data_IF_809510246411
#
_entry.id   IF_809510246411
#
_cell.length_a   1.000
_cell.length_b   1.000
_cell.length_c   1.000
_cell.angle_alpha   90.00
_cell.angle_beta   90.00
_cell.angle_gamma   90.00
#
_symmetry.space_group_name_H-M   'P 1'
#
loop_
_entity.id
_entity.type
_entity.pdbx_description
1 polymer ?
#
# COMPACT_ATOMS: atom_id res chain seq x y z
N UNK A 1 -18.09 0.38 13.23
CA UNK A 1 -19.32 0.60 12.18
C UNK A 1 -19.04 1.00 10.93
N UNK A 2 -17.79 1.18 10.59
CA UNK A 2 -17.05 1.61 9.72
C UNK A 2 -16.18 0.22 8.87
N UNK A 3 -15.81 -0.17 9.87
CA UNK A 3 -15.41 -2.40 8.87
C UNK A 3 -16.46 -2.97 7.94
N UNK A 4 -17.84 -2.69 8.65
CA UNK A 4 -19.11 -3.96 7.75
C UNK A 4 -18.73 -3.07 6.70
N UNK A 5 -18.77 -1.57 6.58
CA UNK A 5 -19.13 -1.02 5.39
C UNK A 5 -18.01 -1.13 3.98
N UNK A 6 -16.85 -1.33 4.41
CA UNK A 6 -16.06 -2.05 3.88
C UNK A 6 -16.13 -3.20 3.42
N UNK A 7 -16.19 -4.23 4.45
CA UNK A 7 -16.68 -5.71 4.26
C UNK A 7 -17.57 -5.70 3.36
N UNK A 8 -18.65 -5.18 3.12
CA UNK A 8 -19.81 -5.01 2.31
C UNK A 8 -19.54 -4.76 1.10
N UNK A 9 -18.98 -3.32 1.03
CA UNK A 9 -18.56 -3.10 -0.86
C UNK A 9 -17.75 -3.95 -1.10
N UNK A 10 -16.53 -5.33 -0.26
CA UNK A 10 -15.65 -6.45 -0.59
C UNK A 10 -16.39 -7.42 -1.40
N UNK A 11 -17.58 -7.21 -0.52
CA UNK A 11 -18.39 -8.72 -1.09
C UNK A 11 -18.72 -8.30 -2.51
N UNK A 12 -18.45 -7.54 -2.99
CA UNK A 12 -18.90 -7.14 -4.06
C UNK A 12 -17.29 -7.34 -5.37
N UNK A 13 -16.36 -7.02 -5.10
CA UNK A 13 -14.71 -6.95 -5.35
C UNK A 13 -13.72 -7.30 -4.07
N UNK A 14 -13.54 -8.82 -4.23
CA UNK A 14 -12.49 -9.30 -3.88
C UNK A 14 -11.93 -10.34 -5.03
N UNK A 15 -11.06 -9.60 -6.35
CA UNK A 15 -10.56 -10.39 -6.85
C UNK A 15 -9.48 -10.92 -6.38
N UNK A 16 -8.89 -12.16 -6.17
CA UNK A 16 -7.24 -12.56 -6.31
C UNK A 16 -6.73 -11.89 -7.59
N UNK A 17 -5.35 -11.37 -7.42
CA UNK A 17 -4.52 -11.52 -8.32
C UNK A 17 -4.73 -13.55 -8.70
N UNK A 18 -6.15 -13.51 -9.82
CA UNK A 18 -6.04 -14.84 -10.16
C UNK A 18 -7.65 -14.88 -10.02
N UNK A 19 -8.14 -14.81 -11.70
CA UNK A 19 -9.02 -15.55 -12.57
C UNK A 19 -9.92 -15.51 -11.52
N UNK A 20 -11.83 -15.09 -12.42
CA UNK A 20 -12.63 -15.29 -12.76
C UNK A 20 -13.47 -14.60 -13.66
N UNK A 21 -14.71 -15.22 -13.96
CA UNK A 21 -15.43 -14.24 -14.63
C UNK A 21 -16.96 -13.53 -14.12
N UNK A 22 -17.41 -12.93 -14.97
CA UNK A 22 -18.37 -11.93 -14.82
C UNK A 22 -20.11 -12.81 -14.45
N UNK A 23 -20.87 -12.15 -13.81
CA UNK A 23 -22.62 -12.40 -13.75
C UNK A 23 -23.11 -11.08 -12.95
N UNK A 24 -24.56 -10.54 -13.83
CA UNK A 24 -24.60 -9.64 -12.78
C UNK A 24 -26.37 -9.07 -12.65
N UNK A 25 -26.29 -8.47 -11.78
CA UNK A 25 -27.93 -8.02 -11.57
C UNK A 25 -28.33 -8.29 -9.63
N UNK A 26 -29.16 -8.03 -8.84
CA UNK A 26 -29.73 -6.31 -9.27
C UNK A 26 -30.48 -5.64 -8.01
N UNK A 27 -30.49 -4.23 -7.59
CA UNK A 27 -31.87 -3.93 -6.94
C UNK A 27 -31.99 -3.64 -5.90
N UNK A 28 -31.80 -2.22 -4.97
CA UNK A 28 -32.38 -1.85 -4.00
C UNK A 28 -33.23 -2.58 -2.75
N UNK A 29 -33.42 -1.36 -1.55
CA UNK A 29 -34.24 -0.26 -1.52
C UNK A 29 -34.49 -0.07 0.35
N UNK A 30 -33.85 1.58 0.32
CA UNK A 30 -34.11 2.74 1.51
C UNK A 30 -34.65 2.03 2.80
N UNK A 31 -34.57 2.59 3.82
CA UNK A 31 -34.84 3.74 5.02
C UNK A 31 -34.25 4.03 6.00
N UNK A 32 -34.03 4.91 6.72
CA UNK A 32 -34.23 5.32 8.15
C UNK A 32 -33.06 6.72 8.37
N UNK A 33 -33.19 8.17 8.23
CA UNK A 33 -32.81 9.36 8.56
C UNK A 33 -32.12 9.26 9.80
N UNK A 34 -31.44 9.94 10.12
CA UNK A 34 -31.15 10.96 11.66
C UNK A 34 -29.82 11.26 11.13
N UNK A 35 -30.42 12.73 11.84
CA UNK A 35 -28.96 13.78 12.42
C UNK A 35 -27.39 14.14 11.50
N UNK A 36 -27.73 15.35 11.18
CA UNK A 36 -26.75 16.19 9.85
C UNK A 36 -25.45 16.66 10.46
N UNK A 37 -24.53 16.63 10.44
CA UNK A 37 -23.04 16.67 11.01
C UNK A 37 -22.90 18.41 9.85
N UNK A 38 -22.37 19.40 10.30
CA UNK A 38 -21.45 20.43 9.16
C UNK A 38 -21.27 19.41 8.22
N UNK A 39 -21.46 20.15 6.95
CA UNK A 39 -21.11 19.94 5.57
C UNK A 39 -19.94 19.94 4.78
N UNK A 40 -19.30 18.51 4.96
CA UNK A 40 -17.32 19.46 4.62
C UNK A 40 -18.12 19.57 3.40
N UNK A 41 -17.11 20.22 2.92
CA UNK A 41 -17.18 21.19 1.11
C UNK A 41 -17.40 19.88 0.08
N UNK A 42 -18.25 19.83 -0.66
CA UNK A 42 -18.77 18.86 -1.21
C UNK A 42 -17.83 18.29 -2.75
N UNK A 43 -17.17 17.36 -2.07
CA UNK A 43 -16.21 17.41 -3.59
C UNK A 43 -15.57 16.01 -2.96
N UNK A 44 -15.05 15.26 -4.24
CA UNK A 44 -13.98 13.70 -4.21
C UNK A 44 -12.89 14.27 -3.13
N UNK A 45 -12.73 13.50 -2.12
CA UNK A 45 -11.72 13.92 -0.99
C UNK A 45 -10.52 12.79 -1.00
N UNK A 46 -9.37 13.47 -0.55
CA UNK A 46 -7.94 12.58 -1.20
C UNK A 46 -7.17 13.42 0.10
N UNK A 47 -7.59 13.50 1.37
CA UNK A 47 -6.77 13.96 2.63
C UNK A 47 -5.38 13.03 2.55
N UNK A 48 -4.19 13.95 2.74
CA UNK A 48 -2.89 13.32 3.39
C UNK A 48 -3.12 13.37 4.68
N UNK A 49 -3.07 12.15 5.34
CA UNK A 49 -2.93 11.78 6.43
C UNK A 49 -1.68 10.63 6.92
N UNK A 50 -1.58 10.87 8.43
CA UNK A 50 -0.67 9.77 9.10
C UNK A 50 -1.51 8.32 10.01
N UNK A 51 -1.09 7.68 9.52
CA UNK A 51 -1.98 6.44 10.52
C UNK A 51 -1.13 5.42 11.54
N UNK A 52 -0.54 5.76 12.77
CA UNK A 52 0.07 4.94 13.96
C UNK A 52 -0.13 3.56 13.76
N UNK A 53 -1.02 2.56 13.49
CA UNK A 53 -1.13 2.04 13.49
C UNK A 53 -0.79 1.07 12.12
N UNK A 54 -0.77 1.42 11.20
CA UNK A 54 -0.02 1.25 9.87
C UNK A 54 1.68 1.47 9.98
N UNK A 55 1.70 2.50 10.36
CA UNK A 55 3.30 2.38 10.16
C UNK A 55 3.99 0.80 11.11
N UNK A 56 3.25 0.63 12.37
CA UNK A 56 3.62 -0.06 13.55
C UNK A 56 3.59 -1.37 13.03
N UNK A 57 2.38 -1.53 11.96
CA UNK A 57 3.03 -3.14 11.07
C UNK A 57 3.63 -3.02 10.12
N UNK A 58 3.59 -2.05 9.74
CA UNK A 58 5.24 -2.06 8.18
C UNK A 58 6.70 -2.01 8.95
N UNK A 59 6.32 -1.41 10.30
CA UNK A 59 7.33 -1.46 11.31
C UNK A 59 8.41 -2.97 11.14
N UNK A 60 7.05 -3.85 11.73
CA UNK A 60 7.16 -5.07 12.24
C UNK A 60 7.51 -5.66 10.82
N UNK A 61 6.80 -6.10 10.07
CA UNK A 61 7.57 -6.79 8.29
C UNK A 61 8.91 -5.98 7.76
N UNK A 62 8.89 -4.69 8.08
CA UNK A 62 10.31 -4.16 7.62
C UNK A 62 11.32 -4.78 8.59
N UNK A 63 11.36 -5.32 9.77
CA UNK A 63 12.16 -5.61 10.74
C UNK A 63 12.61 -7.28 10.46
N UNK A 64 11.39 -7.83 10.23
CA UNK A 64 11.00 -9.54 9.73
C UNK A 64 11.49 -9.58 8.05
N UNK A 65 11.07 -8.99 7.55
CA UNK A 65 11.95 -9.22 6.16
C UNK A 65 13.09 -8.49 5.58
N UNK A 66 13.89 -9.93 5.03
CA UNK A 66 14.77 -9.41 4.04
C UNK A 66 14.43 -8.55 2.56
N UNK A 67 14.51 -7.32 2.74
CA UNK A 67 14.01 -6.82 1.44
C UNK A 67 15.34 -6.78 0.13
N UNK A 68 14.89 -7.61 -0.70
CA UNK A 68 16.03 -8.35 -1.99
C UNK A 68 15.43 -7.24 -3.11
N UNK A 69 14.36 -6.44 -3.06
CA UNK A 69 13.15 -5.87 -3.74
C UNK A 69 14.33 -5.00 -5.03
N UNK A 70 14.17 -4.90 -6.08
CA UNK A 70 15.15 -3.66 -6.79
C UNK A 70 14.36 -2.41 -6.19
N UNK A 71 13.23 -2.33 -6.22
CA UNK A 71 12.87 -1.37 -5.87
C UNK A 71 12.15 -1.71 -4.49
N UNK A 72 12.57 -1.33 -3.21
CA UNK A 72 12.35 -1.91 -1.96
C UNK A 72 10.98 -1.21 -1.74
N UNK A 73 10.66 -2.28 -0.57
CA UNK A 73 8.95 -2.29 -0.03
C UNK A 73 9.66 -0.99 1.03
N UNK A 74 10.51 -1.41 1.65
CA UNK A 74 10.87 -0.61 2.89
C UNK A 74 11.67 0.17 2.58
N UNK A 75 12.31 1.44 3.48
CA UNK A 75 13.09 2.32 3.69
C UNK A 75 14.38 1.92 3.46
N UNK A 76 15.64 2.46 2.59
CA UNK A 76 16.70 1.44 2.83
C UNK A 76 17.62 1.75 3.98
N UNK A 77 18.54 0.78 4.62
CA UNK A 77 18.61 0.66 6.11
C UNK A 77 17.89 0.96 7.13
N UNK A 78 16.79 0.16 7.02
CA UNK A 78 15.41 1.11 8.25
C UNK A 78 15.43 0.27 9.40
N UNK A 79 15.73 -1.03 9.20
CA UNK A 79 15.52 -2.16 10.28
C UNK A 79 16.95 -1.80 11.14
N UNK A 80 18.25 -1.65 10.43
CA UNK A 80 19.66 -0.92 10.65
C UNK A 80 19.24 0.12 11.78
N UNK A 81 18.88 1.20 11.18
CA UNK A 81 18.70 3.13 11.79
C UNK A 81 17.76 2.39 13.40
N UNK A 82 16.50 1.25 13.36
CA UNK A 82 15.85 1.15 14.34
C UNK A 82 16.48 0.64 15.77
N UNK A 83 17.52 -0.44 15.13
CA UNK A 83 18.64 -1.30 15.61
C UNK A 83 19.44 -0.06 16.31
N UNK A 84 19.97 0.66 15.66
CA UNK A 84 20.68 1.03 16.48
C UNK A 84 20.01 2.16 17.38
N UNK A 85 18.63 2.92 16.87
CA UNK A 85 18.09 3.95 17.96
C UNK A 85 17.86 2.96 19.35
N UNK A 86 17.25 1.69 19.28
CA UNK A 86 16.64 1.31 20.19
C UNK A 86 17.90 0.96 21.01
N UNK A 87 18.63 0.50 20.48
CA UNK A 87 20.37 -0.07 21.59
C UNK A 87 21.07 1.55 21.89
N UNK A 88 20.93 2.62 21.33
CA UNK A 88 20.73 3.80 21.94
C UNK A 88 20.24 4.39 22.79
N UNK A 89 18.96 3.89 22.94
CA UNK A 89 18.27 3.53 24.43
C UNK A 89 18.43 2.81 24.94
N UNK A 90 18.67 1.43 24.85
CA UNK A 90 19.06 0.69 26.05
C UNK A 90 16.94 -0.73 25.79
N UNK A 91 16.72 -0.61 25.33
CA UNK A 91 15.57 -0.95 24.90
C UNK A 91 15.47 -2.34 24.30
N UNK A 92 14.62 -3.27 25.11
CA UNK A 92 14.98 -4.84 24.19
C UNK A 92 13.40 -4.84 24.75
N UNK A 93 12.73 -5.21 23.22
CA UNK A 93 11.02 -5.82 23.36
C UNK A 93 11.34 -7.32 23.12
N UNK A 94 9.82 -7.95 23.47
CA UNK A 94 9.53 -9.34 23.46
C UNK A 94 9.98 -9.49 21.54
N UNK A 95 9.75 -8.55 20.80
CA UNK A 95 10.01 -8.46 19.46
C UNK A 95 11.23 -8.72 19.30
N UNK A 96 11.97 -8.63 19.93
CA UNK A 96 13.72 -8.35 19.51
C UNK A 96 13.50 -10.22 19.76
N UNK A 97 13.68 -10.50 20.80
CA UNK A 97 13.33 -12.07 21.40
C UNK A 97 12.84 -12.89 20.36
N UNK A 98 11.69 -12.45 19.64
CA UNK A 98 11.17 -13.78 18.99
C UNK A 98 11.33 -13.39 17.26
N UNK A 99 11.75 -12.18 17.15
CA UNK A 99 12.28 -11.51 15.56
C UNK A 99 12.79 -12.96 14.62
N UNK A 100 13.62 -14.01 15.43
CA UNK A 100 14.72 -14.78 14.69
C UNK A 100 13.47 -15.74 14.04
N UNK A 101 12.12 -16.18 15.16
CA UNK A 101 11.44 -17.05 14.87
C UNK A 101 10.44 -16.83 13.83
N UNK A 102 10.03 -15.36 14.13
CA UNK A 102 8.96 -14.88 13.46
C UNK A 102 9.63 -15.03 12.13
N UNK A 103 10.79 -14.76 11.67
CA UNK A 103 11.27 -14.53 10.14
C UNK A 103 11.72 -16.00 9.84
N UNK A 104 11.86 -17.05 10.69
CA UNK A 104 12.24 -18.07 10.22
C UNK A 104 10.51 -18.59 10.46
N UNK A 105 10.41 -18.76 8.57
CA UNK A 105 9.24 -18.90 7.83
C UNK A 105 9.15 -20.25 7.67
N UNK A 106 7.80 -20.96 7.82
CA UNK A 106 7.51 -22.04 7.80
C UNK A 106 6.52 -22.78 6.09
N UNK A 107 6.36 -21.20 5.82
CA UNK A 107 5.36 -21.55 5.14
C UNK A 107 5.37 -20.66 3.94
N UNK A 108 6.69 -20.12 3.77
CA UNK A 108 7.31 -18.73 2.39
C UNK A 108 6.79 -17.49 2.59
N UNK A 109 7.75 -16.72 1.70
CA UNK A 109 7.27 -15.27 1.99
C UNK A 109 6.26 -14.59 1.39
N UNK A 110 5.50 -15.51 0.60
CA UNK A 110 4.11 -14.71 -0.09
C UNK A 110 2.80 -14.50 0.88
N UNK A 111 2.91 -14.96 2.10
CA UNK A 111 1.93 -14.84 3.06
C UNK A 111 2.31 -13.47 3.77
N UNK A 112 3.49 -13.25 4.18
CA UNK A 112 4.20 -12.07 4.73
C UNK A 112 3.65 -10.74 3.43
N UNK A 113 3.55 -11.21 2.38
CA UNK A 113 3.80 -9.95 1.39
C UNK A 113 2.33 -9.30 1.71
N UNK A 114 1.25 -10.62 1.58
CA UNK A 114 0.03 -10.61 1.58
C UNK A 114 -0.87 -10.20 2.89
N UNK A 115 0.20 -10.24 4.06
CA UNK A 115 -0.23 -9.44 4.97
C UNK A 115 0.09 -8.38 5.74
N UNK A 116 0.74 -7.11 4.77
CA UNK A 116 1.80 -6.18 5.06
C UNK A 116 0.24 -5.29 4.32
N UNK A 117 -0.85 -5.60 3.73
CA UNK A 117 -2.18 -4.63 3.41
C UNK A 117 -3.36 -4.77 4.58
N UNK A 118 -2.60 -5.76 5.10
CA UNK A 118 -3.82 -5.83 6.75
C UNK A 118 -4.14 -4.51 7.66
N UNK A 119 -3.86 -4.11 7.90
CA UNK A 119 -3.68 -2.54 8.32
C UNK A 119 -4.61 -1.57 7.66
N UNK A 120 -4.61 -1.28 7.17
CA UNK A 120 -5.42 -0.76 5.83
C UNK A 120 -7.09 -1.16 5.64
N UNK A 121 -7.55 -1.98 6.11
CA UNK A 121 -8.36 -2.43 6.24
C UNK A 121 -9.29 -2.33 7.81
N UNK A 122 -8.14 -1.69 9.18
CA UNK A 122 -8.70 -1.04 9.85
C UNK A 122 -8.71 0.15 10.46
N UNK A 123 -9.18 1.18 11.31
CA UNK A 123 -9.09 2.61 11.62
C UNK A 123 -8.30 2.77 12.80
N UNK A 124 -8.09 1.89 13.34
CA UNK A 124 -7.13 1.87 14.81
C UNK A 124 -6.40 0.72 14.97
N UNK A 125 -5.25 0.64 15.68
CA UNK A 125 -4.32 -0.42 16.39
C UNK A 125 -5.74 -1.34 17.21
N UNK A 126 -6.52 -0.78 18.12
CA UNK A 126 -7.41 -1.53 18.67
C UNK A 126 -8.51 -2.25 17.83
N UNK A 127 -9.20 -1.78 17.18
CA UNK A 127 -10.23 -2.38 16.20
C UNK A 127 -9.02 -3.55 15.54
N UNK A 128 -8.13 -3.35 15.32
CA UNK A 128 -7.50 -4.52 13.98
C UNK A 128 -6.90 -5.71 15.15
N UNK A 129 -6.47 -5.50 16.52
CA UNK A 129 -6.29 -6.38 17.58
C UNK A 129 -7.32 -7.20 17.90
N UNK A 130 -8.40 -6.32 18.29
CA UNK A 130 -9.51 -6.87 18.49
C UNK A 130 -10.24 -8.47 17.82
N UNK A 131 -10.11 -7.42 16.17
CA UNK A 131 -10.62 -8.09 15.47
C UNK A 131 -9.66 -9.55 15.15
N UNK A 132 -7.82 -9.53 15.19
CA UNK A 132 -7.08 -10.73 15.46
C UNK A 132 -7.79 -11.61 16.27
N UNK A 133 -8.05 -10.79 17.53
CA UNK A 133 -8.23 -11.46 18.69
C UNK A 133 -9.37 -12.59 18.29
N UNK A 134 -10.81 -12.17 18.09
CA UNK A 134 -11.67 -12.89 17.56
C UNK A 134 -11.71 -13.55 16.82
N UNK A 135 -10.71 -13.41 15.61
CA UNK A 135 -9.93 -14.63 14.88
C UNK A 135 -9.50 -16.05 15.27
N UNK A 136 -8.66 -15.53 16.35
CA UNK A 136 -7.67 -16.61 17.08
C UNK A 136 -8.87 -17.45 17.90
N UNK A 137 -9.69 -16.89 18.60
CA UNK A 137 -10.59 -17.39 19.45
C UNK A 137 -11.15 -18.17 18.68
N UNK A 138 -11.98 -17.95 17.42
CA UNK A 138 -12.79 -18.71 16.99
C UNK A 138 -12.04 -19.42 16.00
N UNK A 139 -10.45 -19.85 16.06
CA UNK A 139 -9.46 -20.75 15.42
C UNK A 139 -9.92 -20.23 13.83
N UNK A 140 -9.93 -19.18 13.14
CA UNK A 140 -10.51 -19.38 12.01
C UNK A 140 -11.60 -19.64 11.55
N UNK A 141 -12.45 -20.62 12.29
CA UNK A 141 -13.91 -20.55 11.77
C UNK A 141 -14.72 -19.76 12.01
N UNK A 142 -15.36 -19.18 10.84
CA UNK A 142 -16.53 -18.20 11.26
C UNK A 142 -17.89 -18.81 11.62
N UNK A 143 -17.79 -20.27 11.85
CA UNK A 143 -19.29 -20.35 12.33
C UNK A 143 -19.14 -20.05 13.84
N UNK A 144 -17.96 -20.61 14.37
CA UNK A 144 -17.95 -20.30 15.71
C UNK A 144 -18.46 -18.89 16.65
N UNK A 145 -18.01 -18.58 15.36
CA UNK A 145 -18.67 -17.06 16.14
C UNK A 145 -20.02 -16.50 16.15
N UNK A 146 -20.57 -16.21 17.36
CA UNK A 146 -22.45 -15.48 17.55
C UNK A 146 -22.55 -14.45 16.62
N UNK A 147 -22.00 -13.89 15.80
CA UNK A 147 -22.48 -12.48 15.61
C UNK A 147 -21.74 -12.45 14.39
N UNK A 148 -22.99 -12.01 13.22
CA UNK A 148 -22.35 -12.23 11.78
C UNK A 148 -21.26 -11.00 11.33
N UNK A 149 -21.07 -9.93 12.40
CA UNK A 149 -20.51 -8.90 12.08
C UNK A 149 -19.08 -9.38 12.68
N UNK A 150 -18.75 -10.50 13.79
CA UNK A 150 -17.56 -11.60 13.70
C UNK A 150 -17.38 -12.40 12.79
N UNK A 151 -18.60 -12.89 12.07
CA UNK A 151 -18.10 -13.96 11.41
C UNK A 151 -17.58 -13.84 9.90
N UNK A 152 -17.45 -12.31 9.75
CA UNK A 152 -17.43 -11.62 8.30
C UNK A 152 -15.88 -11.76 8.47
N UNK A 153 -15.68 -10.97 9.68
CA UNK A 153 -13.91 -10.62 10.39
C UNK A 153 -13.33 -11.85 10.75
N UNK A 154 -13.90 -13.10 10.74
CA UNK A 154 -13.11 -14.02 10.62
C UNK A 154 -12.84 -14.76 9.45
N UNK A 155 -13.91 -15.03 8.83
CA UNK A 155 -14.10 -15.05 7.06
C UNK A 155 -12.59 -14.58 6.43
N UNK A 156 -13.12 -12.86 6.29
CA UNK A 156 -11.86 -12.52 5.92
C UNK A 156 -10.48 -12.24 6.56
N UNK A 157 -10.29 -12.69 7.74
CA UNK A 157 -8.32 -13.30 8.08
C UNK A 157 -8.11 -14.69 7.57
N UNK A 158 -9.39 -15.31 7.81
CA UNK A 158 -9.33 -16.53 7.51
C UNK A 158 -8.61 -16.92 5.47
N UNK A 159 -8.82 -15.85 5.28
CA UNK A 159 -8.29 -15.65 3.70
C UNK A 159 -6.82 -15.38 3.61
N UNK A 160 -6.32 -14.88 4.68
CA UNK A 160 -4.75 -14.69 4.78
C UNK A 160 -3.84 -15.63 5.91
N UNK A 161 -4.49 -16.31 6.60
CA UNK A 161 -3.87 -17.19 7.73
C UNK A 161 -5.22 -18.36 7.67
N UNK A 162 -5.18 -18.99 6.62
CA UNK A 162 -5.92 -20.44 6.40
C UNK A 162 -5.20 -21.78 7.31
N UNK A 163 -3.73 -21.53 7.67
CA UNK A 163 -3.66 -22.57 8.27
C UNK A 163 -3.37 -22.46 10.17
N UNK A 164 -3.48 -23.28 11.05
CA UNK A 164 -3.27 -23.50 12.31
C UNK A 164 -1.75 -23.09 12.83
N UNK A 165 -0.45 -22.76 11.89
CA UNK A 165 0.30 -22.55 11.56
C UNK A 165 0.65 -20.76 11.48
N UNK A 166 -0.46 -20.48 10.48
CA UNK A 166 -0.12 -18.87 10.20
C UNK A 166 -1.48 -18.28 11.38
N UNK A 167 -1.70 -19.23 11.79
CA UNK A 167 -2.71 -18.51 13.29
C UNK A 167 -1.51 -18.40 14.25
N UNK A 168 -0.74 -19.11 14.43
CA UNK A 168 0.14 -19.37 15.99
C UNK A 168 1.37 -18.63 15.59
N UNK A 169 1.97 -18.28 14.37
CA UNK A 169 2.53 -17.05 13.74
C UNK A 169 1.73 -15.77 13.79
N UNK A 170 0.45 -15.68 13.54
CA UNK A 170 -0.29 -13.97 13.89
C UNK A 170 -0.15 -13.73 15.45
N UNK A 171 -0.49 -14.70 16.24
CA UNK A 171 -0.91 -14.55 17.31
C UNK A 171 0.59 -14.23 18.29
N UNK A 172 1.88 -15.24 17.77
CA UNK A 172 3.05 -14.58 18.39
C UNK A 172 3.50 -13.15 18.14
N UNK A 173 2.99 -12.95 16.58
CA UNK A 173 3.67 -11.17 16.21
C UNK A 173 2.70 -10.31 16.86
N UNK A 174 1.35 -10.41 17.37
CA UNK A 174 0.69 -9.27 17.32
C UNK A 174 0.64 -9.12 18.91
N UNK A 175 1.08 -10.45 20.18
CA UNK A 175 1.99 -10.41 21.05
C UNK A 175 3.66 -9.15 20.90
N UNK A 176 4.15 -9.60 20.16
CA UNK A 176 5.63 -9.01 19.68
C UNK A 176 5.46 -7.79 19.93
N UNK A 177 3.80 -7.36 18.63
CA UNK A 177 3.96 -6.12 18.08
C UNK A 177 3.23 -4.92 19.44
N UNK A 178 2.67 -5.76 20.51
CA UNK A 178 2.20 -4.69 21.27
C UNK A 178 3.21 -4.44 23.03
N UNK A 179 3.91 -5.72 22.61
CA UNK A 179 5.22 -5.20 23.23
C UNK A 179 6.14 -4.06 22.63
N UNK A 180 6.23 -4.16 21.68
CA UNK A 180 7.00 -3.01 20.79
C UNK A 180 6.70 -1.83 20.82
N UNK A 181 5.35 -1.88 21.20
CA UNK A 181 4.40 -0.60 20.63
C UNK A 181 4.23 -0.08 21.79
N UNK A 182 4.69 -0.43 23.06
CA UNK A 182 4.52 -0.08 24.31
C UNK A 182 5.93 0.18 25.28
N UNK A 183 6.69 -0.45 24.16
CA UNK A 183 8.10 -0.17 24.81
C UNK A 183 8.75 0.81 24.20
N UNK A 184 8.93 1.04 22.73
CA UNK A 184 9.24 1.41 22.01
C UNK A 184 8.72 2.75 20.93
N UNK A 185 7.71 1.69 20.12
CA UNK A 185 7.28 2.59 18.92
C UNK A 185 6.90 4.21 19.06
N UNK A 186 5.74 3.40 19.83
CA UNK A 186 4.77 4.79 20.31
C UNK A 186 5.78 6.55 20.59
N UNK A 187 6.40 5.93 21.61
CA UNK A 187 7.52 7.45 22.01
C UNK A 187 8.14 7.65 20.35
N UNK A 188 8.86 6.78 19.62
CA UNK A 188 9.85 7.25 18.77
C UNK A 188 9.12 7.89 17.08
N UNK A 189 7.65 6.76 17.11
CA UNK A 189 7.07 7.11 16.15
C UNK A 189 6.12 8.91 16.28
N UNK A 190 5.99 9.16 17.62
CA UNK A 190 5.72 10.96 18.43
C UNK A 190 6.86 12.05 17.68
N UNK A 191 8.16 11.02 18.12
CA UNK A 191 9.29 12.19 17.92
C UNK A 191 9.16 12.36 16.39
N UNK A 192 9.57 11.11 15.16
CA UNK A 192 9.63 11.30 14.20
C UNK A 192 8.41 11.97 13.55
N UNK A 193 7.55 12.17 13.91
CA UNK A 193 5.68 12.52 13.55
C UNK A 193 6.16 14.12 13.46
N UNK A 194 6.84 14.57 14.54
CA UNK A 194 7.36 16.17 15.11
C UNK A 194 8.20 16.65 13.93
N UNK A 195 9.06 15.86 14.29
CA UNK A 195 10.19 15.90 13.26
C UNK A 195 9.79 16.04 11.67
N UNK A 196 8.96 15.44 11.56
CA UNK A 196 8.53 15.43 9.84
C UNK A 196 7.07 16.04 9.58
N UNK A 197 6.84 16.94 10.81
CA UNK A 197 5.20 17.89 10.51
C UNK A 197 5.07 19.08 9.24
N UNK A 198 6.24 19.85 9.24
CA UNK A 198 6.55 20.47 8.40
C UNK A 198 6.29 19.71 6.10
N UNK A 199 6.79 18.53 6.36
CA UNK A 199 7.35 17.35 5.30
C UNK A 199 5.68 17.66 5.07
N UNK A 200 5.05 16.74 6.09
CA UNK A 200 3.82 16.66 6.08
C UNK A 200 2.88 17.69 5.67
N UNK A 201 2.88 19.07 5.60
CA UNK A 201 2.33 20.12 5.75
C UNK A 201 2.32 20.77 3.94
N UNK A 202 3.61 20.46 3.58
CA UNK A 202 4.43 21.09 2.46
C UNK A 202 3.94 19.50 0.94
N UNK A 203 3.50 18.24 1.74
CA UNK A 203 2.92 17.31 0.55
C UNK A 203 1.77 17.15 0.73
N UNK A 204 0.95 17.53 1.63
CA UNK A 204 -0.45 17.68 1.68
C UNK A 204 -0.84 19.42 0.71
N UNK A 205 0.20 20.25 0.84
CA UNK A 205 -0.22 21.74 0.15
C UNK A 205 -0.43 21.12 -1.23
N UNK A 206 0.92 20.56 -1.53
CA UNK A 206 1.27 20.06 -3.04
C UNK A 206 0.43 19.06 -3.56
N UNK A 207 -0.05 17.99 -2.91
CA UNK A 207 -1.14 17.13 -3.33
C UNK A 207 -2.56 17.74 -3.67
N UNK A 208 -2.91 18.78 -2.78
CA UNK A 208 -4.17 19.47 -3.19
C UNK A 208 -4.02 20.45 -4.21
N UNK A 209 -3.01 21.35 -4.64
CA UNK A 209 -2.77 22.36 -5.04
C UNK A 209 -2.46 21.90 -6.88
N UNK A 210 -1.45 20.89 -6.83
CA UNK A 210 -0.75 20.87 -8.29
C UNK A 210 -0.99 19.40 -8.60
N UNK A 211 -0.95 18.20 -7.43
CA UNK A 211 -0.94 17.02 -8.52
C UNK A 211 -2.63 16.41 -8.61
N UNK A 212 -3.01 16.47 -7.48
CA UNK A 212 -4.34 15.72 -7.53
C UNK A 212 -5.39 16.79 -8.64
N UNK A 213 -5.04 17.85 -9.26
CA UNK A 213 -6.04 18.16 -9.77
C UNK A 213 -5.65 17.81 -11.53
N UNK A 214 -3.73 17.93 -11.25
CA UNK A 214 -3.07 17.14 -13.06
C UNK A 214 -4.04 15.78 -13.10
N UNK A 215 -3.92 14.66 -12.03
CA UNK A 215 -4.29 13.74 -11.94
C UNK A 215 -5.98 13.54 -12.08
N UNK A 216 -6.43 14.52 -11.52
CA UNK A 216 -7.94 14.51 -11.42
C UNK A 216 -9.12 13.50 -12.77
N UNK A 217 -8.70 13.81 -14.11
CA UNK A 217 -9.30 12.73 -14.93
C UNK A 217 -8.56 11.45 -14.70
N UNK A 218 -7.41 10.87 -14.76
CA UNK A 218 -7.10 9.99 -14.46
C UNK A 218 -8.02 9.09 -13.66
N UNK A 219 -8.08 9.54 -12.00
CA UNK A 219 -8.71 8.81 -11.09
C UNK A 219 -10.23 8.98 -10.91
N UNK A 220 -10.58 9.65 -11.75
CA UNK A 220 -12.10 9.90 -12.56
C UNK A 220 -12.66 8.36 -13.46
N UNK A 221 -11.18 8.21 -14.37
CA UNK A 221 -11.29 7.13 -15.02
C UNK A 221 -10.80 5.84 -14.76
N UNK A 222 -10.36 5.66 -13.61
CA UNK A 222 -9.87 4.48 -12.53
C UNK A 222 -11.14 4.53 -11.70
N UNK A 223 -12.15 5.39 -11.60
CA UNK A 223 -12.90 4.98 -10.74
C UNK A 223 -12.33 5.62 -8.93
N UNK A 224 -11.14 6.15 -8.98
CA UNK A 224 -10.86 6.53 -7.76
C UNK A 224 -11.22 8.17 -7.39
N UNK A 225 -12.24 8.28 -7.85
CA UNK A 225 -12.63 9.30 -7.01
C UNK A 225 -12.64 9.65 -5.99
N UNK A 226 -12.33 9.24 -5.20
CA UNK A 226 -12.12 9.65 -3.31
C UNK A 226 -11.03 8.84 -3.23
N UNK A 227 -10.34 8.68 -1.91
CA UNK A 227 -9.45 7.74 -1.64
C UNK A 227 -9.15 8.61 -0.13
N UNK A 228 -7.65 8.00 0.14
CA UNK A 228 -6.54 8.30 1.53
C UNK A 228 -5.43 8.28 0.87
N UNK A 229 -4.26 9.44 1.21
CA UNK A 229 -3.08 9.11 1.42
C UNK A 229 -2.67 9.08 2.71
N UNK A 230 -2.05 7.59 2.70
CA UNK A 230 -1.19 7.61 4.00
C UNK A 230 0.21 7.51 4.30
N UNK A 231 0.64 8.49 4.44
CA UNK A 231 1.88 8.52 5.03
C UNK A 231 2.47 7.74 5.96
N UNK A 232 3.53 7.16 5.57
CA UNK A 232 4.29 5.61 6.55
C UNK A 232 5.36 5.94 6.50
N UNK A 233 6.44 6.27 7.40
CA UNK A 233 7.83 6.08 7.52
C UNK A 233 8.70 5.17 7.02
N UNK A 234 8.09 3.88 6.95
CA UNK A 234 8.82 2.56 6.79
C UNK A 234 8.38 2.28 5.51
N UNK A 235 8.02 2.63 4.96
CA UNK A 235 7.68 2.42 3.06
C UNK A 235 9.13 3.21 2.43
N UNK A 236 9.34 2.26 1.57
CA UNK A 236 10.50 2.99 0.61
C UNK A 236 9.78 3.25 -0.87
N UNK A 237 10.31 3.05 -1.95
CA UNK A 237 9.72 3.01 -3.13
C UNK A 237 8.68 2.49 -3.43
N UNK A 238 8.48 1.60 -3.10
CA UNK A 238 7.05 0.13 -3.28
C UNK A 238 5.93 0.72 -2.51
N UNK A 239 4.67 1.15 -2.75
CA UNK A 239 3.81 1.60 -1.74
C UNK A 239 3.06 0.66 -1.06
N UNK A 240 1.22 0.92 -0.70
CA UNK A 240 0.49 -0.12 -0.65
C UNK A 240 -0.87 0.52 -0.87
N UNK A 241 -1.19 -0.40 -2.12
CA UNK A 241 -2.53 0.58 -3.08
C UNK A 241 -3.66 -0.51 -2.44
N UNK A 242 -4.94 -0.12 -1.93
CA UNK A 242 -6.23 -1.39 -2.05
C UNK A 242 -7.25 -0.43 -2.14
N UNK A 243 -7.90 -1.01 -3.42
CA UNK A 243 -9.53 -0.77 -3.09
C UNK A 243 -10.15 -0.57 -2.07
N UNK A 244 -10.87 0.57 -1.63
CA UNK A 244 -11.75 1.16 -0.21
C UNK A 244 -12.57 1.35 -0.51
N UNK A 245 -13.55 0.09 -1.77
CA UNK A 245 -15.22 0.45 -2.42
C UNK A 245 -14.72 0.57 -3.51
N UNK A 246 -16.26 0.31 -4.15
CA UNK A 246 -16.24 0.49 -5.61
C UNK A 246 -15.54 1.92 -6.42
N UNK A 247 -15.42 3.33 -5.81
CA UNK A 247 -14.85 4.53 -5.83
C UNK A 247 -14.33 5.15 -5.46
N UNK A 248 -13.70 4.20 -4.37
CA UNK A 248 -12.43 5.11 -3.23
C UNK A 248 -11.02 3.94 -3.02
N UNK A 249 -10.34 4.57 -2.86
CA UNK A 249 -8.81 3.40 -2.64
C UNK A 249 -7.94 4.03 -1.32
N UNK A 250 -6.78 3.49 -0.86
CA UNK A 250 -6.33 3.65 -0.01
C UNK A 250 -4.80 3.29 -0.17
N UNK A 251 -3.73 4.53 0.01
CA UNK A 251 -2.39 4.15 -0.90
C UNK A 251 -1.81 4.65 0.47
N UNK A 252 -0.99 3.62 0.87
CA UNK A 252 0.22 3.98 1.69
C UNK A 252 1.38 4.08 1.42
N UNK A 253 2.10 5.12 1.18
CA UNK A 253 3.44 6.21 0.73
C UNK A 253 4.25 6.24 1.35
N UNK A 254 5.80 6.60 1.23
CA UNK A 254 6.21 7.11 1.96
C UNK A 254 6.50 8.12 2.14
N UNK A 255 6.66 8.59 4.02
CA UNK A 255 6.43 9.76 4.38
C UNK A 255 7.41 10.47 4.17
N UNK A 256 7.46 11.91 3.31
CA UNK A 256 9.07 12.43 2.87
C UNK A 256 9.99 12.90 4.37
N UNK A 257 11.03 12.78 4.76
CA UNK A 257 11.88 12.91 5.70
C UNK A 257 11.91 14.85 6.29
N UNK A 258 12.28 15.62 4.72
CA UNK A 258 12.23 17.17 4.87
C UNK A 258 11.05 17.31 4.06
N UNK A 259 11.03 19.01 4.01
CA UNK A 259 10.07 19.30 3.18
C UNK A 259 10.59 19.67 1.48
N UNK A 260 11.95 19.51 1.49
CA UNK A 260 12.41 19.16 0.07
C UNK A 260 12.03 18.01 -0.39
N UNK A 261 11.98 16.81 0.10
CA UNK A 261 11.26 15.26 -0.07
C UNK A 261 10.16 15.67 -0.70
N UNK A 262 9.23 16.48 -0.37
CA UNK A 262 7.51 16.46 -0.53
C UNK A 262 7.32 15.53 -1.22
N UNK A 263 7.81 15.95 -2.91
CA UNK A 263 7.60 14.68 -4.26
C UNK A 263 7.65 13.48 -4.01
N UNK A 264 8.02 13.02 -3.14
CA UNK A 264 8.31 11.57 -2.70
C UNK A 264 6.84 11.12 -2.10
N UNK A 265 5.98 11.46 -2.00
CA UNK A 265 4.54 10.84 -1.81
C UNK A 265 4.08 10.72 -3.61
N UNK A 266 3.66 11.96 -4.08
CA UNK A 266 3.81 11.57 -5.11
C UNK A 266 4.24 10.40 -6.24
N UNK A 267 5.59 10.26 -6.22
CA UNK A 267 6.38 9.26 -6.89
C UNK A 267 5.52 8.11 -6.89
N UNK A 268 6.03 7.83 -5.34
CA UNK A 268 5.53 6.24 -4.70
C UNK A 268 3.74 6.24 -5.11
N UNK A 269 3.14 7.08 -4.95
CA UNK A 269 1.68 6.84 -5.60
C UNK A 269 1.76 6.61 -7.01
N UNK A 270 1.87 7.51 -7.66
CA UNK A 270 1.95 7.51 -9.07
C UNK A 270 2.19 6.04 -10.00
N UNK A 271 3.41 5.20 -9.09
CA UNK A 271 3.71 4.13 -9.37
C UNK A 271 3.20 3.18 -8.88
N UNK A 272 2.29 3.26 -7.75
CA UNK A 272 1.14 2.50 -7.62
C UNK A 272 -0.19 2.21 -8.16
N UNK A 273 -0.40 3.78 -8.41
CA UNK A 273 -1.37 4.15 -9.38
C UNK A 273 -1.47 3.51 -10.78
N UNK A 274 0.06 3.57 -11.34
CA UNK A 274 0.35 2.74 -12.73
C UNK A 274 -0.32 1.16 -13.01
N UNK A 275 -0.42 0.42 -11.82
CA UNK A 275 -0.88 -0.90 -11.26
C UNK A 275 -1.68 -1.21 -12.29
N UNK A 276 -3.16 -1.14 -12.88
CA UNK A 276 -3.92 -1.32 -13.30
C UNK A 276 -3.45 -1.20 -14.95
N UNK A 277 -2.90 -0.23 -15.35
CA UNK A 277 -2.33 0.06 -17.20
C UNK A 277 -0.99 -0.83 -17.07
N UNK A 278 -0.41 -1.26 -16.41
CA UNK A 278 0.52 -2.13 -15.80
C UNK A 278 0.27 -3.37 -16.43
N UNK A 279 -0.46 -3.97 -15.53
CA UNK A 279 -1.13 -4.81 -15.67
C UNK A 279 -1.65 -5.38 -16.90
N UNK A 280 -2.78 -4.81 -17.27
CA UNK A 280 -3.37 -4.91 -18.63
C UNK A 280 -2.37 -5.17 -19.40
N UNK A 281 -1.58 -4.46 -19.89
CA UNK A 281 -0.29 -4.07 -20.78
C UNK A 281 0.45 -5.49 -20.74
N UNK A 282 0.84 -5.80 -19.67
CA UNK A 282 1.93 -6.95 -19.55
C UNK A 282 0.83 -7.95 -19.73
N UNK A 283 -0.53 -8.28 -19.24
CA UNK A 283 -1.46 -9.50 -19.04
C UNK A 283 -1.85 -9.86 -20.94
N UNK A 284 -1.90 -8.58 -21.80
CA UNK A 284 -2.27 -8.97 -23.17
C UNK A 284 -1.04 -9.35 -23.77
N UNK A 285 -0.23 -8.99 -22.95
CA UNK A 285 1.10 -9.50 -24.82
C UNK A 285 2.10 -10.85 -23.81
N UNK A 286 1.48 -11.60 -23.27
CA UNK A 286 2.40 -12.70 -22.21
C UNK A 286 1.78 -13.90 -22.86
N UNK A 287 2.22 -14.75 -23.21
CA UNK A 287 2.14 -16.08 -23.57
C UNK A 287 2.03 -17.07 -22.33
N UNK A 288 0.86 -18.27 -21.61
CA UNK A 288 0.65 -18.95 -20.43
C UNK A 288 2.09 -19.36 -20.49
N UNK A 289 2.64 -19.81 -21.45
CA UNK A 289 4.09 -20.22 -21.01
C UNK A 289 5.10 -19.05 -20.27
N UNK A 290 4.84 -18.11 -21.01
CA UNK A 290 5.59 -17.09 -20.24
C UNK A 290 5.25 -16.75 -18.75
N UNK A 291 4.04 -16.77 -18.76
CA UNK A 291 3.48 -16.78 -17.21
C UNK A 291 3.86 -17.21 -16.24
N UNK A 292 3.89 -19.03 -16.63
CA UNK A 292 4.46 -19.86 -16.23
C UNK A 292 5.85 -19.75 -15.65
N UNK A 293 6.39 -19.17 -16.12
CA UNK A 293 8.16 -18.86 -16.18
C UNK A 293 8.25 -17.31 -15.25
N UNK A 294 7.10 -16.91 -14.20
CA UNK A 294 7.26 -15.52 -13.22
C UNK A 294 7.46 -14.66 -14.58
N UNK A 295 7.74 -14.15 -15.82
CA UNK A 295 7.58 -13.25 -16.62
C UNK A 295 6.98 -12.03 -16.12
N UNK A 296 5.67 -12.46 -15.99
CA UNK A 296 4.44 -11.50 -15.75
C UNK A 296 4.80 -10.70 -14.69
N UNK A 297 5.26 -11.28 -13.63
CA UNK A 297 5.42 -10.58 -12.02
C UNK A 297 7.02 -9.53 -12.47
N UNK A 298 8.03 -9.90 -13.31
CA UNK A 298 9.18 -9.14 -13.18
C UNK A 298 8.43 -8.25 -14.45
N UNK A 299 7.86 -8.12 -15.21
CA UNK A 299 6.84 -7.31 -16.52
C UNK A 299 6.57 -6.36 -15.76
N UNK A 300 5.50 -7.11 -14.87
CA UNK A 300 4.85 -6.21 -14.23
C UNK A 300 4.87 -4.97 -12.74
N UNK A 301 6.35 -5.77 -12.25
CA UNK A 301 6.70 -4.84 -11.33
C UNK A 301 7.93 -3.58 -12.23
N UNK A 302 8.34 -3.69 -13.36
CA UNK A 302 8.73 -3.03 -14.15
C UNK A 302 7.91 -2.14 -14.90
N UNK A 303 6.37 -2.60 -15.38
CA UNK A 303 5.22 -1.86 -15.52
C UNK A 303 5.08 -0.44 -14.66
N UNK A 304 5.04 -0.85 -13.69
CA UNK A 304 4.84 -0.01 -12.28
C UNK A 304 5.98 1.24 -12.34
N UNK A 305 7.11 1.08 -12.09
CA UNK A 305 7.76 2.00 -12.27
C UNK A 305 8.18 2.99 -13.60
N UNK A 306 7.77 2.03 -14.80
CA UNK A 306 7.98 2.59 -16.48
C UNK A 306 6.43 3.55 -16.32
N UNK A 307 5.22 3.11 -16.42
CA UNK A 307 3.82 3.47 -15.98
C UNK A 307 3.76 4.73 -15.39
N UNK A 308 4.14 4.52 -14.08
CA UNK A 308 4.60 5.79 -12.92
C UNK A 308 4.97 7.11 -13.31
N UNK A 309 6.70 6.79 -14.29
CA UNK A 309 7.21 7.62 -14.75
C UNK A 309 5.87 8.51 -15.89
N UNK A 310 5.31 7.96 -16.43
CA UNK A 310 4.18 8.53 -17.72
C UNK A 310 3.22 9.09 -17.07
N UNK A 311 3.11 8.97 -16.25
CA UNK A 311 1.73 9.30 -15.06
C UNK A 311 2.47 10.35 -14.74
N UNK A 312 3.52 10.28 -14.48
CA UNK A 312 3.99 11.54 -13.58
C UNK A 312 4.29 12.90 -14.72
N UNK A 313 4.94 12.60 -15.77
CA UNK A 313 5.00 13.23 -16.52
C UNK A 313 3.61 13.95 -17.32
N UNK A 314 2.69 13.07 -17.29
CA UNK A 314 1.35 13.77 -17.67
C UNK A 314 0.57 14.73 -16.68
N UNK A 315 0.83 14.22 -15.73
CA UNK A 315 0.20 15.13 -14.32
C UNK A 315 0.83 16.18 -13.78
N UNK A 316 2.08 16.24 -14.47
CA UNK A 316 3.31 17.66 -14.47
C UNK A 316 4.30 17.80 -15.41
N UNK A 317 4.50 18.66 -16.43
CA UNK A 317 5.68 18.28 -17.42
C UNK A 317 6.57 18.64 -16.24
N UNK A 318 7.64 17.55 -16.64
CA UNK A 318 9.30 17.95 -16.38
C UNK A 318 9.51 16.89 -15.11
N UNK A 319 8.11 15.90 -14.16
CA UNK A 319 7.81 15.50 -13.18
C UNK A 319 8.57 13.79 -13.81
N UNK A 320 8.25 13.69 -14.68
CA UNK A 320 8.79 11.95 -15.14
C UNK A 320 9.71 12.14 -14.84
N UNK A 321 11.41 13.01 -15.05
CA UNK A 321 12.66 13.09 -14.85
C UNK A 321 12.91 13.02 -13.38
N UNK A 322 12.19 13.42 -12.92
CA UNK A 322 12.45 13.76 -11.36
C UNK A 322 12.13 12.29 -11.00
N UNK A 323 10.88 11.54 -11.14
CA UNK A 323 10.73 10.13 -10.96
C UNK A 323 11.82 9.45 -10.89
N UNK A 324 12.43 9.74 -12.70
CA UNK A 324 13.16 8.71 -12.73
C UNK A 324 14.31 8.68 -11.91
N UNK A 325 14.66 10.05 -11.19
CA UNK A 325 15.83 10.03 -10.26
C UNK A 325 15.70 9.54 -9.25
N UNK A 326 14.26 9.78 -8.68
CA UNK A 326 14.13 8.71 -7.58
C UNK A 326 13.84 7.16 -7.80
N UNK A 327 13.77 7.15 -8.66
CA UNK A 327 13.44 5.82 -8.50
C UNK A 327 15.06 4.54 -9.36
N UNK A 328 15.53 5.34 -10.02
CA UNK A 328 17.09 4.97 -10.05
C UNK A 328 17.61 4.99 -8.80
N UNK A 329 17.56 6.05 -7.96
CA UNK A 329 18.56 6.06 -6.38
C UNK A 329 17.87 4.60 -5.63
N UNK A 330 16.25 4.52 -5.74
CA UNK A 330 15.74 3.30 -5.21
C UNK A 330 16.58 1.48 -5.68
N UNK A 331 16.46 2.22 -6.62
CA UNK A 331 17.54 1.01 -7.81
C UNK A 331 19.03 1.04 -7.04
N UNK A 332 19.02 1.66 -6.19
CA UNK A 332 20.98 1.41 -6.06
C UNK A 332 21.32 2.15 -7.37
N UNK A 333 20.84 2.92 -8.07
CA UNK A 333 21.66 3.53 -9.34
C UNK A 333 21.47 5.36 -8.83
N UNK A 334 23.01 5.76 -9.67
CA UNK A 334 22.87 6.96 -9.49
C UNK A 334 22.59 7.43 -10.62
N UNK A 335 21.24 8.64 -10.54
CA UNK A 335 21.32 8.98 -12.10
C UNK A 335 22.16 10.19 -12.33
N UNK A 336 22.14 10.10 -14.01
CA UNK A 336 22.80 11.43 -14.91
C UNK A 336 22.23 12.38 -14.60
N UNK A 337 23.04 13.50 -15.00
CA UNK A 337 22.42 14.76 -14.67
C UNK A 337 21.27 15.43 -15.35
N UNK A 338 21.24 14.57 -16.68
CA UNK A 338 20.63 14.61 -17.65
C UNK A 338 19.68 13.41 -18.54
N UNK A 339 18.83 13.14 -18.80
CA UNK A 339 18.05 12.03 -19.20
C UNK A 339 18.43 10.80 -18.88
N UNK A 340 17.24 10.94 -17.22
CA UNK A 340 17.19 10.09 -16.37
C UNK A 340 15.59 9.09 -16.80
N UNK A 341 14.88 9.76 -17.51
CA UNK A 341 14.32 8.55 -18.27
C UNK A 341 14.69 7.39 -19.18
N UNK A 342 15.82 8.01 -19.53
CA UNK A 342 16.89 7.08 -20.55
C UNK A 342 17.03 5.71 -19.56
N UNK A 343 17.98 6.30 -18.72
CA UNK A 343 18.97 5.83 -17.79
C UNK A 343 17.42 4.52 -16.76
N UNK A 344 16.62 5.01 -16.40
CA UNK A 344 15.36 4.80 -16.05
C UNK A 344 15.01 3.43 -16.98
N UNK A 345 14.68 3.19 -18.53
CA UNK A 345 14.46 2.31 -19.48
C UNK A 345 15.68 1.39 -18.98
N UNK A 346 16.92 1.37 -19.42
CA UNK A 346 17.82 0.52 -19.00
C UNK A 346 17.81 -0.56 -17.93
N UNK A 347 17.02 0.39 -16.80
CA UNK A 347 16.97 -0.05 -15.33
C UNK A 347 16.43 -0.84 -15.38
N UNK A 348 14.99 -0.52 -16.06
CA UNK A 348 13.47 -1.58 -15.77
C UNK A 348 13.24 -1.67 -17.35
N UNK A 349 14.00 -2.37 -18.03
CA UNK A 349 14.07 -2.58 -19.11
C UNK A 349 12.22 -3.56 -19.44
N UNK A 350 11.41 -3.03 -20.80
CA UNK A 350 10.50 -3.72 -20.96
C UNK A 350 10.08 -4.29 -22.82
N UNK A 351 9.00 -4.93 -23.23
CA UNK A 351 9.09 -4.50 -24.43
C UNK A 351 8.04 -3.50 -25.49
N UNK A 352 8.75 -3.16 -26.52
CA UNK A 352 8.07 -1.69 -26.21
C UNK A 352 6.46 -1.45 -26.87
N UNK A 353 6.32 -2.84 -27.37
CA UNK A 353 4.81 -2.80 -27.45
C UNK A 353 3.72 -2.54 -26.17
N UNK A 354 4.75 -3.02 -25.22
CA UNK A 354 4.20 -2.86 -23.61
C UNK A 354 3.83 -1.60 -23.45
N UNK A 355 5.16 -0.43 -23.81
CA UNK A 355 5.16 0.35 -22.95
C UNK A 355 4.04 1.49 -24.24
N UNK A 356 3.94 1.23 -25.22
CA UNK A 356 3.46 2.12 -25.77
C UNK A 356 1.96 1.76 -26.01
N UNK A 357 1.40 0.36 -25.48
CA UNK A 357 -0.12 0.22 -25.08
C UNK A 357 0.04 1.36 -23.50
N UNK A 358 1.00 1.04 -22.79
CA UNK A 358 0.49 1.85 -21.32
C UNK A 358 0.34 3.37 -21.89
N UNK A 359 1.44 3.82 -22.64
CA UNK A 359 1.34 5.47 -23.19
C UNK A 359 -0.40 5.77 -23.92
N UNK A 360 -0.54 4.75 -24.41
CA UNK A 360 -2.05 4.70 -25.31
C UNK A 360 -3.24 4.84 -23.57
N UNK A 361 -3.01 3.82 -22.93
CA UNK A 361 -3.98 3.82 -21.90
C UNK A 361 -3.83 4.92 -21.15
N UNK A 362 -2.82 6.00 -20.20
CA UNK A 362 -2.79 6.92 -20.40
C UNK A 362 -3.09 7.48 -20.61
N UNK A 363 -3.45 8.24 -22.08
CA UNK A 363 -3.34 9.71 -22.56
C UNK A 363 -5.00 9.41 -22.93
N UNK A 364 -5.31 7.92 -23.02
CA UNK A 364 -7.35 7.75 -22.84
C UNK A 364 -7.37 7.98 -21.50
N UNK A 365 -7.00 7.67 -20.48
CA UNK A 365 -7.30 8.13 -18.88
C UNK A 365 -7.33 9.97 -19.05
N UNK A 366 -6.51 10.59 -19.33
CA UNK A 366 -6.52 12.11 -19.12
C UNK A 366 -7.68 12.81 -20.72
N UNK A 367 -7.60 12.07 -21.50
CA UNK A 367 -8.88 12.53 -22.31
C UNK A 367 -10.23 13.30 -22.12
N UNK A 368 -10.42 11.81 -20.81
CA UNK A 368 -11.93 12.00 -20.46
C UNK A 368 -13.21 11.17 -21.42
N UNK A 369 -14.28 10.75 -20.79
CA UNK A 369 -15.52 10.48 -21.52
C UNK A 369 -16.67 11.65 -21.63
#
# INVERSE_FOLDING_TARGET
>A
MEVLRNLRALRALILPLAALALTAGTADAQRGRQAEPLRPAGGPQWPVKTREHVDLWLHAFALLQTDTAKVPFFDRGYAERITIVKNSRGVYTKFDEQRAALAADPAGAKHLLDAQFLPLYFGTWQEMSQAIEYFLRAEGDPRRANNREVQAIVAFLAQTFPRPDDRAWLRKLTDAIQSEYDQFYKAYWLEQFRARERALAVADSMWQSTWRPGLQRYLNYTRQTSGDLILAMTLGGEGRALPAGQRSSQYAVAFPATPDSAEVLLYVFVHEAAGEIARVAVADHLTPAQQRQGLGNVLGAYGLVRGGALLAEQASPGAGERYARYYLAQAGKTAPEGGALAALAEAFPMPEVMIEEMKRQIALSFQGI
#
